data_IF_586339615879
#
_entry.id   IF_586339615879
#
_cell.length_a   1.000
_cell.length_b   1.000
_cell.length_c   1.000
_cell.angle_alpha   90.00
_cell.angle_beta   90.00
_cell.angle_gamma   90.00
#
_symmetry.space_group_name_H-M   'P 1'
#
loop_
_entity.id
_entity.type
_entity.pdbx_description
1 polymer ?
#
# COMPACT_ATOMS: atom_id res chain seq x y z
N UNK A 1 2.00 11.77 31.06
CA UNK A 1 2.82 10.23 30.37
C UNK A 1 3.74 11.16 29.79
N UNK A 2 4.72 10.51 29.26
CA UNK A 2 6.35 10.59 28.71
C UNK A 2 6.58 9.77 28.09
N UNK A 3 7.18 9.79 26.96
CA UNK A 3 8.02 8.88 26.23
C UNK A 3 9.44 8.24 26.77
N UNK A 4 9.35 7.38 26.72
CA UNK A 4 10.59 6.84 27.95
C UNK A 4 11.85 6.23 26.62
N UNK A 5 11.32 5.56 26.04
CA UNK A 5 11.96 5.18 24.83
C UNK A 5 11.21 4.81 23.90
N UNK A 6 12.43 4.47 22.53
CA UNK A 6 11.32 3.89 21.51
C UNK A 6 12.47 2.71 20.75
N UNK A 7 12.19 1.77 20.15
CA UNK A 7 12.50 0.53 20.00
C UNK A 7 12.34 -0.13 18.71
N UNK A 8 13.35 -0.90 17.94
CA UNK A 8 12.56 -1.05 16.98
C UNK A 8 12.86 -2.36 16.75
N UNK A 9 12.28 -3.95 16.33
CA UNK A 9 12.19 -5.10 16.32
C UNK A 9 12.23 -5.55 14.99
N UNK A 10 13.20 -6.14 14.28
CA UNK A 10 13.13 -6.73 13.19
C UNK A 10 12.97 -8.34 13.13
N UNK A 11 11.93 -8.83 12.58
CA UNK A 11 11.32 -10.33 12.18
C UNK A 11 11.51 -10.48 11.13
N UNK A 12 12.38 -12.13 11.11
CA UNK A 12 12.64 -12.11 9.29
C UNK A 12 11.12 -13.26 8.96
N UNK A 13 11.05 -12.87 7.61
CA UNK A 13 9.62 -13.07 7.71
C UNK A 13 10.07 -13.53 5.35
N UNK A 14 11.23 -14.81 5.45
CA UNK A 14 11.38 -15.46 4.75
C UNK A 14 11.51 -14.59 3.51
N UNK A 15 11.49 -13.66 3.19
CA UNK A 15 11.52 -13.01 1.13
C UNK A 15 12.15 -11.50 2.03
N UNK A 16 11.89 -10.72 3.02
CA UNK A 16 12.17 -9.65 3.63
C UNK A 16 12.50 -9.51 5.08
N UNK A 17 11.96 -8.52 5.69
CA UNK A 17 12.14 -8.47 6.95
C UNK A 17 10.86 -7.25 7.56
N UNK A 18 10.23 -7.80 8.44
CA UNK A 18 8.65 -7.07 9.06
C UNK A 18 9.86 -6.43 10.03
N UNK A 19 9.63 -5.02 10.29
CA UNK A 19 10.21 -4.05 11.38
C UNK A 19 9.04 -3.81 11.98
N UNK A 20 8.92 -3.73 13.07
CA UNK A 20 8.17 -3.26 14.13
C UNK A 20 8.89 -2.02 14.54
N UNK A 21 7.96 -0.75 15.34
CA UNK A 21 8.55 0.09 16.36
C UNK A 21 7.66 0.22 17.90
N UNK A 22 8.01 -0.15 18.92
CA UNK A 22 7.70 0.17 20.04
C UNK A 22 8.10 1.42 20.70
N UNK A 23 6.96 2.35 21.19
CA UNK A 23 7.00 3.21 22.26
C UNK A 23 6.56 3.16 23.37
N UNK A 24 7.31 3.32 23.96
CA UNK A 24 7.45 3.22 25.40
C UNK A 24 7.30 4.48 26.38
N UNK A 25 6.31 4.45 27.70
CA UNK A 25 5.89 5.46 28.14
C UNK A 25 6.31 5.16 29.51
N UNK A 26 6.36 5.81 30.60
CA UNK A 26 6.90 5.91 31.73
C UNK A 26 5.47 5.53 33.13
N UNK A 27 3.94 5.66 32.19
CA UNK A 27 2.91 5.23 33.06
C UNK A 27 2.56 3.35 32.32
N UNK A 28 3.36 2.76 31.54
CA UNK A 28 2.91 1.53 31.10
C UNK A 28 2.18 1.27 30.33
N UNK A 29 1.79 2.10 29.36
CA UNK A 29 1.00 2.67 28.50
C UNK A 29 1.73 2.68 27.13
N UNK A 30 2.27 1.34 26.59
CA UNK A 30 3.08 1.26 25.58
C UNK A 30 2.47 1.06 24.67
N UNK A 31 2.66 1.80 22.84
CA UNK A 31 2.07 1.20 21.43
C UNK A 31 3.20 0.82 20.72
N UNK A 32 2.17 0.78 19.80
CA UNK A 32 3.35 -0.55 18.53
C UNK A 32 2.74 0.09 17.08
N UNK A 33 3.48 0.56 16.16
CA UNK A 33 3.80 1.25 14.27
C UNK A 33 4.11 -0.36 13.88
N UNK A 34 4.08 -0.45 12.98
CA UNK A 34 4.87 -0.87 11.77
C UNK A 34 5.54 -0.33 11.16
N UNK A 35 6.95 -0.56 10.36
CA UNK A 35 8.02 0.60 9.74
C UNK A 35 8.88 -0.71 8.49
N UNK A 36 7.95 -1.87 8.11
CA UNK A 36 8.08 -2.36 6.94
C UNK A 36 8.87 -1.66 5.45
N UNK A 37 9.94 -1.69 5.30
CA UNK A 37 10.32 -1.13 4.15
C UNK A 37 11.06 -2.28 3.60
N UNK A 38 10.92 -3.09 2.02
CA UNK A 38 11.40 -3.92 2.02
C UNK A 38 12.28 -3.61 1.82
N UNK A 39 13.59 -4.82 2.05
CA UNK A 39 15.29 -4.29 1.47
C UNK A 39 15.75 -2.99 1.91
N UNK A 40 15.20 -2.10 2.92
CA UNK A 40 15.67 -0.90 3.75
C UNK A 40 15.88 -0.98 4.99
N UNK A 41 15.65 -1.97 5.56
CA UNK A 41 15.61 -1.98 7.01
C UNK A 41 16.56 -1.50 8.07
N UNK A 42 17.69 -1.18 7.43
CA UNK A 42 18.66 -1.02 8.14
C UNK A 42 18.36 0.54 8.13
N UNK A 43 18.64 1.54 6.69
CA UNK A 43 18.20 2.75 6.64
C UNK A 43 17.16 3.29 7.55
N UNK A 44 15.89 2.14 7.44
CA UNK A 44 14.76 2.50 8.45
C UNK A 44 15.25 2.47 9.87
N UNK A 45 16.13 1.89 10.45
CA UNK A 45 15.82 1.59 11.92
C UNK A 45 16.82 3.02 12.38
N UNK A 46 17.48 3.10 11.15
CA UNK A 46 18.69 4.13 11.39
C UNK A 46 17.37 5.79 11.56
N UNK A 47 16.53 5.65 10.63
CA UNK A 47 15.52 6.58 10.31
C UNK A 47 14.80 6.82 11.58
N UNK A 48 14.36 5.76 12.14
CA UNK A 48 13.64 5.70 13.80
C UNK A 48 14.28 6.07 14.90
N UNK A 49 15.51 5.68 15.05
CA UNK A 49 16.74 6.21 16.34
C UNK A 49 17.00 7.17 16.11
N UNK A 50 17.34 7.95 15.13
CA UNK A 50 17.09 9.63 15.13
C UNK A 50 15.62 10.45 15.37
N UNK A 51 15.07 10.12 14.91
CA UNK A 51 13.03 10.44 15.27
C UNK A 51 13.02 10.27 16.97
N UNK A 52 13.96 8.91 17.73
CA UNK A 52 13.78 8.96 18.58
C UNK A 52 14.38 9.99 19.64
N UNK A 53 15.65 10.58 19.52
CA UNK A 53 16.38 11.82 20.16
C UNK A 53 15.71 13.03 20.30
N UNK A 54 14.49 12.80 19.44
CA UNK A 54 13.34 14.63 19.80
C UNK A 54 12.11 14.10 20.34
N UNK A 55 12.10 12.65 20.53
CA UNK A 55 10.65 12.06 20.85
C UNK A 55 10.57 11.80 22.70
N UNK A 56 11.59 11.36 23.22
CA UNK A 56 12.40 10.95 23.81
C UNK A 56 11.48 12.38 25.24
N UNK A 57 11.32 11.76 26.18
CA UNK A 57 10.49 12.67 27.64
C UNK A 57 9.18 13.81 26.72
N UNK A 58 8.96 13.63 25.59
CA UNK A 58 7.94 14.31 25.31
C UNK A 58 6.62 13.71 25.69
N UNK A 59 5.29 14.30 25.44
CA UNK A 59 3.73 13.76 25.99
C UNK A 59 3.80 12.67 24.59
N UNK A 60 3.59 11.46 24.56
CA UNK A 60 2.79 11.24 22.91
C UNK A 60 0.96 11.22 22.67
N UNK A 61 0.74 12.03 23.67
CA UNK A 61 -0.42 12.45 23.49
C UNK A 61 -0.87 13.48 22.32
N UNK A 62 0.08 14.31 22.03
CA UNK A 62 0.53 15.75 21.13
C UNK A 62 0.75 14.96 19.82
N UNK A 63 0.03 13.82 18.74
CA UNK A 63 0.28 13.02 17.95
C UNK A 63 0.90 13.80 16.68
N UNK A 64 -0.34 14.91 16.82
CA UNK A 64 0.27 15.62 15.28
C UNK A 64 1.11 16.88 15.86
N UNK A 65 1.36 17.20 16.70
CA UNK A 65 2.48 18.17 17.15
C UNK A 65 3.95 17.49 16.60
N UNK A 66 3.67 16.05 17.12
CA UNK A 66 5.47 15.31 16.70
C UNK A 66 5.06 15.03 15.54
N UNK A 67 3.82 14.41 14.53
CA UNK A 67 3.98 14.45 13.15
C UNK A 67 4.86 16.08 12.37
N UNK A 68 4.49 16.94 12.55
CA UNK A 68 4.95 18.16 11.76
C UNK A 68 5.91 18.50 12.63
N UNK A 69 6.88 18.00 13.59
CA UNK A 69 7.75 17.97 14.20
C UNK A 69 9.10 17.36 13.29
N UNK A 70 8.73 16.24 13.09
CA UNK A 70 9.55 15.28 12.38
C UNK A 70 9.66 15.53 10.91
N UNK A 71 8.05 16.09 10.25
CA UNK A 71 8.20 16.21 8.73
C UNK A 71 8.66 17.43 8.75
N UNK A 72 7.95 18.77 9.15
CA UNK A 72 8.07 20.15 8.31
C UNK A 72 9.33 20.34 8.97
N UNK A 73 9.30 19.98 10.58
CA UNK A 73 10.72 21.58 11.21
C UNK A 73 12.32 20.70 10.76
N UNK A 74 11.74 19.42 10.19
CA UNK A 74 13.37 18.95 9.92
C UNK A 74 14.08 19.14 8.72
N UNK A 75 13.59 20.80 7.67
CA UNK A 75 14.01 21.03 6.90
C UNK A 75 13.87 20.20 5.72
N UNK A 76 14.62 18.59 5.47
CA UNK A 76 14.58 18.09 4.77
C UNK A 76 13.59 16.97 4.76
N UNK A 77 12.39 16.77 3.56
CA UNK A 77 11.28 16.44 3.84
C UNK A 77 11.03 15.29 2.90
N UNK A 78 10.04 14.10 3.26
CA UNK A 78 10.05 13.26 2.93
C UNK A 78 10.68 11.71 1.94
N UNK A 79 10.88 11.26 1.33
CA UNK A 79 11.41 10.41 0.83
C UNK A 79 10.86 8.85 1.67
N UNK A 80 10.40 7.97 0.97
CA UNK A 80 10.10 6.33 1.23
C UNK A 80 10.74 6.36 2.80
N UNK A 81 11.68 6.14 3.10
CA UNK A 81 12.80 6.00 4.49
C UNK A 81 11.96 6.43 5.43
N UNK A 82 12.02 8.14 5.62
CA UNK A 82 11.45 8.81 6.36
C UNK A 82 10.16 8.83 6.53
N UNK A 83 9.09 8.82 5.73
CA UNK A 83 8.09 9.03 5.93
C UNK A 83 7.53 7.58 6.57
N UNK A 84 7.91 6.38 5.79
CA UNK A 84 8.36 5.10 6.78
C UNK A 84 7.98 5.24 8.44
N UNK A 85 9.34 5.32 8.62
CA UNK A 85 9.95 6.03 10.44
C UNK A 85 8.86 6.35 10.67
N UNK A 86 8.31 7.60 10.28
CA UNK A 86 7.64 8.80 10.79
C UNK A 86 5.90 7.51 11.12
N UNK A 87 5.62 6.81 10.13
CA UNK A 87 3.99 6.31 9.65
C UNK A 87 4.15 5.40 11.19
N UNK A 88 5.56 4.45 11.22
CA UNK A 88 5.40 4.06 12.27
C UNK A 88 5.05 4.01 14.05
N UNK A 89 5.86 5.65 13.77
CA UNK A 89 6.15 6.31 15.11
C UNK A 89 4.62 6.59 15.02
N UNK A 90 3.97 7.37 14.41
CA UNK A 90 2.39 7.55 14.41
C UNK A 90 1.61 6.86 14.72
N UNK A 91 1.87 5.69 13.93
CA UNK A 91 0.59 4.64 14.81
C UNK A 91 1.02 4.13 15.84
N UNK A 92 1.93 3.95 16.77
CA UNK A 92 2.48 3.40 17.73
C UNK A 92 1.88 4.72 18.62
N UNK A 93 1.98 6.43 18.32
CA UNK A 93 1.45 7.00 19.32
C UNK A 93 -0.10 7.07 18.99
N UNK A 94 -0.87 6.35 17.97
CA UNK A 94 -2.55 6.48 17.92
C UNK A 94 -2.77 5.11 19.29
N UNK A 95 -2.19 4.08 19.29
CA UNK A 95 -2.32 2.97 19.56
C UNK A 95 -2.59 3.31 21.18
N UNK A 96 -1.31 4.27 21.77
CA UNK A 96 -1.31 4.55 22.81
C UNK A 96 -2.46 5.79 23.24
N UNK A 97 -2.60 6.43 22.74
CA UNK A 97 -3.74 7.29 22.53
C UNK A 97 -5.14 6.18 22.67
N UNK A 98 -5.53 5.53 21.68
CA UNK A 98 -6.65 4.63 22.15
C UNK A 98 -6.45 3.75 23.80
N UNK A 99 -5.10 2.54 24.24
CA UNK A 99 -5.07 2.19 24.99
C UNK A 99 -5.18 3.03 26.92
N UNK A 100 -4.80 4.64 26.46
CA UNK A 100 -5.25 5.71 27.38
C UNK A 100 -6.76 5.58 27.41
N UNK A 101 -7.40 5.91 26.58
CA UNK A 101 -8.99 6.25 26.50
C UNK A 101 -9.31 4.67 26.74
N UNK A 102 -9.07 3.96 26.38
CA UNK A 102 -9.69 2.65 26.59
C UNK A 102 -11.10 2.62 25.49
N UNK A 103 -10.40 2.47 23.92
CA UNK A 103 -10.99 3.02 23.29
C UNK A 103 -10.23 2.37 21.71
N UNK A 104 -10.78 1.23 20.63
CA UNK A 104 -9.99 1.20 20.01
C UNK A 104 -9.71 2.21 18.83
N UNK A 105 -9.08 2.75 18.06
CA UNK A 105 -8.22 3.71 17.22
C UNK A 105 -9.75 4.03 15.93
N UNK A 106 -10.28 3.53 15.68
CA UNK A 106 -11.33 3.72 14.70
C UNK A 106 -12.48 4.50 15.11
N UNK A 107 -12.45 3.96 16.94
CA UNK A 107 -13.62 5.16 17.21
C UNK A 107 -13.27 6.70 17.20
N UNK A 108 -11.69 7.12 17.75
CA UNK A 108 -10.98 8.06 17.29
C UNK A 108 -11.66 8.84 16.35
N UNK A 109 -11.69 8.14 15.20
CA UNK A 109 -11.65 8.29 13.50
C UNK A 109 -13.20 8.73 13.31
N UNK A 110 -14.00 8.85 14.24
CA UNK A 110 -15.33 8.78 13.92
C UNK A 110 -16.48 7.70 13.76
N UNK A 111 -15.90 6.19 14.02
CA UNK A 111 -16.16 5.11 14.19
C UNK A 111 -16.76 4.12 12.81
N UNK A 112 -17.13 3.19 13.16
CA UNK A 112 -17.26 2.20 11.89
C UNK A 112 -18.39 2.94 10.88
N UNK A 113 -18.05 2.67 9.90
CA UNK A 113 -18.90 2.26 8.52
C UNK A 113 -19.24 1.50 7.86
N UNK A 114 -18.52 0.46 8.00
CA UNK A 114 -18.49 -0.85 7.62
C UNK A 114 -17.98 -1.78 8.64
N UNK A 115 -18.91 -3.52 8.92
CA UNK A 115 -18.34 -3.98 10.14
C UNK A 115 -17.46 -4.94 9.56
N UNK A 116 -17.48 -5.14 8.56
CA UNK A 116 -15.93 -5.91 7.43
C UNK A 116 -15.51 -5.11 6.61
N UNK A 117 -14.46 -5.72 6.15
CA UNK A 117 -13.54 -5.07 5.12
C UNK A 117 -13.32 -6.01 4.30
N UNK A 118 -13.95 -6.26 2.63
CA UNK A 118 -13.16 -7.11 1.84
C UNK A 118 -11.78 -6.82 1.49
N UNK A 119 -11.61 -7.78 1.18
CA UNK A 119 -9.81 -8.53 1.39
C UNK A 119 -9.21 -9.18 0.20
N UNK A 120 -8.30 -8.49 -0.99
CA UNK A 120 -7.94 -9.66 -1.84
C UNK A 120 -6.43 -10.17 -1.21
N UNK A 121 -6.16 -11.72 -1.51
CA UNK A 121 -4.91 -12.17 -1.17
C UNK A 121 -3.92 -12.24 -2.49
N UNK A 122 -2.52 -12.25 -1.96
CA UNK A 122 -1.39 -12.14 -2.37
C UNK A 122 -0.52 -13.52 -2.09
N UNK A 123 0.47 -14.23 -2.91
CA UNK A 123 1.22 -15.19 -2.92
C UNK A 123 0.57 -16.71 -2.84
N UNK A 124 -0.82 -16.30 -3.20
CA UNK A 124 -1.60 -17.55 -3.62
C UNK A 124 -0.90 -19.01 -4.18
N UNK A 125 -0.23 -17.89 -5.31
CA UNK A 125 -0.08 -18.52 -6.59
C UNK A 125 1.82 -19.39 -6.14
N UNK A 126 2.20 -19.25 -4.69
CA UNK A 126 3.82 -19.92 -4.60
C UNK A 126 3.91 -21.20 -4.97
N UNK A 127 5.02 -21.26 -5.71
CA UNK A 127 5.44 -22.31 -6.15
C UNK A 127 5.11 -23.00 -7.41
N UNK A 128 3.70 -22.24 -8.26
CA UNK A 128 3.41 -22.05 -9.84
C UNK A 128 4.77 -21.80 -10.57
N UNK A 129 4.93 -22.15 -11.64
CA UNK A 129 5.59 -22.25 -12.38
C UNK A 129 5.12 -21.75 -14.24
N UNK A 130 3.88 -22.55 -14.40
CA UNK A 130 2.74 -22.94 -15.54
C UNK A 130 1.60 -22.21 -15.47
N UNK A 131 1.03 -21.62 -16.94
CA UNK A 131 -0.25 -21.58 -16.71
C UNK A 131 -1.08 -22.26 -15.94
N UNK A 132 -1.37 -23.95 -16.08
CA UNK A 132 -1.88 -24.84 -15.60
C UNK A 132 -1.77 -24.71 -14.13
N UNK A 133 -0.80 -24.62 -13.37
CA UNK A 133 -0.31 -24.56 -12.30
C UNK A 133 -0.97 -23.01 -11.55
N UNK A 134 -0.82 -22.36 -11.72
CA UNK A 134 -1.44 -21.35 -11.41
C UNK A 134 -3.11 -20.77 -11.77
N UNK A 135 -3.82 -21.81 -12.08
CA UNK A 135 -5.12 -22.20 -12.84
C UNK A 135 -4.98 -22.88 -11.55
N UNK A 136 -4.58 -24.31 -11.13
CA UNK A 136 -4.98 -25.09 -10.11
C UNK A 136 -4.38 -24.19 -8.52
N UNK A 137 -3.90 -23.35 -8.85
CA UNK A 137 -3.39 -22.65 -7.21
C UNK A 137 -4.96 -22.10 -7.04
N UNK A 138 -5.37 -20.89 -7.63
CA UNK A 138 -6.48 -20.34 -7.82
C UNK A 138 -7.66 -20.71 -7.51
N UNK A 139 -7.71 -22.12 -8.01
CA UNK A 139 -8.85 -22.88 -7.41
C UNK A 139 -8.84 -23.40 -6.01
N UNK A 140 -7.39 -23.72 -5.93
CA UNK A 140 -7.20 -23.93 -4.30
C UNK A 140 -8.04 -22.57 -3.40
N UNK A 141 -7.62 -21.91 -3.62
CA UNK A 141 -7.76 -20.21 -2.64
C UNK A 141 -9.02 -20.22 -2.81
N UNK A 142 -9.59 -19.99 -3.90
CA UNK A 142 -11.31 -19.95 -4.06
C UNK A 142 -12.15 -20.81 -3.88
N UNK A 143 -11.63 -21.95 -3.19
CA UNK A 143 -12.46 -23.24 -3.08
C UNK A 143 -12.46 -23.06 -1.09
N UNK A 144 -11.33 -22.05 -0.27
CA UNK A 144 -11.03 -21.23 0.87
C UNK A 144 -12.43 -20.24 0.85
N UNK A 145 -12.58 -19.74 0.50
CA UNK A 145 -13.36 -18.60 0.50
C UNK A 145 -13.37 -17.34 -0.36
N UNK A 146 -11.67 -17.44 -0.93
CA UNK A 146 -10.88 -16.53 -1.77
C UNK A 146 -11.97 -15.50 -2.60
N UNK A 147 -12.51 -14.30 -2.83
CA UNK A 147 -13.11 -13.52 -3.60
C UNK A 147 -12.05 -12.49 -4.82
N UNK A 148 -10.87 -12.14 -4.07
CA UNK A 148 -10.06 -11.19 -4.87
C UNK A 148 -8.69 -11.77 -4.66
N UNK A 149 -7.92 -12.35 -5.87
CA UNK A 149 -7.00 -12.62 -6.02
C UNK A 149 -5.66 -11.66 -6.64
N UNK A 150 -4.84 -11.04 -5.88
CA UNK A 150 -3.80 -10.14 -7.00
C UNK A 150 -2.21 -11.24 -7.26
N UNK A 151 -1.62 -10.61 -8.03
CA UNK A 151 -0.67 -10.92 -8.70
C UNK A 151 -0.18 -10.40 -9.79
N UNK A 152 1.50 -10.68 -10.00
CA UNK A 152 2.31 -10.05 -11.29
C UNK A 152 2.33 -11.35 -12.04
N UNK A 153 1.91 -11.49 -13.37
CA UNK A 153 2.07 -12.32 -14.44
C UNK A 153 3.06 -12.10 -15.44
N UNK A 154 3.88 -10.74 -15.39
CA UNK A 154 4.80 -10.26 -16.20
C UNK A 154 6.48 -11.02 -16.29
N UNK A 155 6.54 -11.65 -15.08
CA UNK A 155 8.18 -12.11 -15.01
C UNK A 155 9.49 -10.85 -14.54
N UNK A 156 10.16 -10.97 -15.59
CA UNK A 156 11.10 -10.44 -15.53
C UNK A 156 11.15 -9.37 -16.59
N UNK A 157 10.12 -9.10 -17.28
CA UNK A 157 9.88 -7.84 -17.93
C UNK A 157 9.88 -6.40 -17.60
N UNK A 158 11.04 -5.69 -18.39
CA UNK A 158 11.05 -4.33 -17.71
C UNK A 158 11.06 -3.17 -18.91
N UNK A 159 10.70 -2.28 -18.63
CA UNK A 159 10.09 -1.38 -19.46
C UNK A 159 9.16 -2.06 -20.75
N UNK A 160 9.58 -2.96 -21.58
CA UNK A 160 9.15 -3.31 -22.67
C UNK A 160 8.79 -5.04 -22.42
N UNK A 161 8.16 -5.59 -23.02
CA UNK A 161 7.65 -6.92 -23.17
C UNK A 161 8.14 -7.55 -24.17
N UNK A 162 8.45 -8.85 -24.24
CA UNK A 162 8.40 -9.04 -25.68
C UNK A 162 6.54 -10.14 -25.77
N UNK A 163 6.94 -10.38 -26.81
CA UNK A 163 5.40 -11.55 -27.12
C UNK A 163 5.35 -12.46 -27.22
N UNK A 164 6.56 -13.38 -26.97
CA UNK A 164 6.44 -14.87 -26.06
C UNK A 164 5.85 -14.20 -24.86
N UNK A 165 6.42 -13.42 -23.96
CA UNK A 165 5.58 -13.18 -22.40
C UNK A 165 5.05 -12.94 -22.25
N UNK A 166 4.63 -11.37 -23.22
CA UNK A 166 3.25 -11.41 -22.72
C UNK A 166 2.04 -12.24 -23.34
N UNK A 167 2.38 -13.03 -24.59
CA UNK A 167 1.32 -14.67 -24.60
C UNK A 167 1.69 -15.36 -23.20
N UNK A 168 2.70 -15.75 -22.77
CA UNK A 168 2.63 -16.41 -21.40
C UNK A 168 2.02 -16.08 -19.99
N UNK A 169 2.08 -14.79 -20.18
CA UNK A 169 1.40 -13.61 -19.19
C UNK A 169 -0.20 -13.47 -19.02
N UNK A 170 -1.13 -13.43 -20.27
CA UNK A 170 -2.06 -13.75 -20.77
C UNK A 170 -2.81 -15.24 -20.62
N UNK A 171 -1.97 -16.55 -20.85
CA UNK A 171 -2.24 -17.26 -20.64
C UNK A 171 -2.17 -17.97 -19.22
N UNK A 172 -1.37 -17.21 -18.44
CA UNK A 172 -1.45 -17.16 -16.60
C UNK A 172 -2.88 -16.60 -16.57
N UNK A 173 -3.26 -16.06 -17.17
CA UNK A 173 -4.05 -14.96 -16.61
C UNK A 173 -5.68 -15.88 -16.98
N UNK A 174 -5.64 -16.25 -17.89
CA UNK A 174 -6.62 -17.14 -18.84
C UNK A 174 -7.38 -18.22 -18.03
N UNK A 175 -5.98 -19.28 -17.68
CA UNK A 175 -6.06 -20.44 -16.44
C UNK A 175 -6.19 -19.82 -15.37
N UNK A 176 -6.07 -19.25 -14.32
CA UNK A 176 -7.00 -18.50 -13.34
C UNK A 176 -8.14 -18.01 -13.55
N UNK A 177 -8.80 -17.05 -14.46
CA UNK A 177 -9.70 -16.84 -14.75
C UNK A 177 -10.73 -17.90 -15.19
N UNK A 178 -10.12 -18.86 -16.25
CA UNK A 178 -11.12 -20.50 -16.25
C UNK A 178 -11.04 -21.29 -14.85
N UNK A 179 -10.82 -21.47 -13.78
CA UNK A 179 -10.48 -22.07 -12.99
C UNK A 179 -11.27 -20.97 -11.61
N UNK A 180 -11.65 -20.32 -11.84
CA UNK A 180 -12.21 -19.52 -10.31
C UNK A 180 -13.41 -19.02 -10.81
N UNK A 181 -13.72 -18.43 -12.31
CA UNK A 181 -15.30 -18.13 -12.41
C UNK A 181 -14.76 -16.64 -12.82
N UNK A 182 -16.01 -16.23 -12.63
CA UNK A 182 -16.48 -13.89 -12.70
C UNK A 182 -16.96 -14.04 -11.31
N UNK A 183 -17.05 -15.01 -10.41
CA UNK A 183 -17.66 -14.38 -9.15
C UNK A 183 -16.33 -13.91 -8.48
N UNK A 184 -14.76 -14.19 -9.11
CA UNK A 184 -13.67 -13.80 -7.95
C UNK A 184 -12.98 -13.09 -8.93
N UNK A 185 -12.59 -11.31 -8.14
CA UNK A 185 -11.88 -10.18 -8.58
C UNK A 185 -10.45 -10.94 -8.88
N UNK A 186 -10.31 -10.68 -10.00
CA UNK A 186 -8.48 -10.83 -10.50
C UNK A 186 -8.30 -9.34 -10.58
N UNK A 187 -7.53 -9.19 -9.85
CA UNK A 187 -6.54 -7.78 -10.15
C UNK A 187 -4.67 -8.03 -10.57
N UNK A 188 -4.44 -7.22 -11.15
CA UNK A 188 -3.01 -7.59 -12.40
C UNK A 188 -1.81 -6.85 -11.84
N UNK A 189 -1.12 -7.12 -11.06
CA UNK A 189 0.36 -5.75 -10.87
C UNK A 189 1.40 -5.93 -11.55
N UNK A 190 1.65 -4.74 -12.57
CA UNK A 190 2.96 -4.21 -13.35
C UNK A 190 3.83 -3.98 -12.50
N UNK A 191 4.02 -3.77 -11.12
CA UNK A 191 5.02 -3.34 -9.81
C UNK A 191 5.61 -2.06 -11.17
N UNK A 192 5.00 -1.14 -11.75
CA UNK A 192 5.47 0.10 -11.91
C UNK A 192 6.57 0.23 -12.81
N UNK A 193 6.45 -0.79 -14.19
CA UNK A 193 7.84 -1.08 -15.01
C UNK A 193 7.72 -1.20 -16.18
N UNK A 194 6.63 -0.62 -16.77
CA UNK A 194 6.69 -0.37 -18.14
C UNK A 194 6.38 0.73 -18.90
N UNK A 195 6.93 0.94 -19.80
CA UNK A 195 6.60 2.34 -20.56
C UNK A 195 5.32 2.73 -21.37
N UNK A 196 4.45 3.70 -21.66
CA UNK A 196 3.59 4.17 -21.22
C UNK A 196 2.96 3.01 -22.51
N UNK A 197 3.87 2.77 -24.02
CA UNK A 197 3.35 1.77 -25.10
C UNK A 197 2.96 0.47 -24.50
N UNK A 198 3.57 0.33 -23.68
CA UNK A 198 3.94 -1.28 -23.14
C UNK A 198 2.88 -1.52 -22.16
N UNK A 199 2.76 -0.51 -21.08
CA UNK A 199 1.08 -0.54 -20.51
C UNK A 199 0.19 -0.37 -20.92
N UNK A 200 -0.03 0.19 -22.28
CA UNK A 200 -1.53 0.86 -22.61
C UNK A 200 -1.96 -0.28 -23.52
N UNK A 201 -0.86 -0.98 -24.13
CA UNK A 201 -0.97 -2.45 -24.63
C UNK A 201 -1.24 -3.61 -23.72
N UNK A 202 -0.81 -3.72 -23.00
CA UNK A 202 -1.11 -4.59 -21.71
C UNK A 202 -2.30 -4.50 -21.81
N UNK A 203 -2.64 -3.37 -21.09
CA UNK A 203 -3.99 -2.91 -20.58
C UNK A 203 -5.53 -3.23 -21.53
N UNK A 204 -4.90 -2.63 -22.28
CA UNK A 204 -6.07 -3.81 -23.92
C UNK A 204 -5.91 -5.15 -23.96
N UNK A 205 -5.30 -5.84 -24.04
CA UNK A 205 -5.20 -7.61 -23.99
C UNK A 205 -5.88 -7.84 -22.33
N UNK A 206 -5.34 -6.83 -21.19
CA UNK A 206 -6.52 -7.50 -19.81
C UNK A 206 -7.94 -7.79 -20.12
N UNK A 207 -8.52 -6.82 -20.71
CA UNK A 207 -10.11 -6.63 -21.53
C UNK A 207 -10.52 -8.24 -21.50
N UNK A 208 -10.38 -9.13 -22.76
CA UNK A 208 -11.07 -9.61 -22.30
C UNK A 208 -10.77 -11.01 -20.90
N UNK A 209 -10.14 -10.36 -20.02
CA UNK A 209 -10.33 -11.40 -18.67
C UNK A 209 -11.18 -10.28 -17.57
N UNK A 210 -11.79 -9.81 -17.93
CA UNK A 210 -12.20 -8.98 -17.10
C UNK A 210 -11.70 -8.67 -15.48
N UNK A 211 -10.19 -7.93 -15.46
CA UNK A 211 -9.89 -7.47 -14.27
C UNK A 211 -10.60 -6.63 -13.43
N UNK A 212 -10.70 -6.65 -12.14
CA UNK A 212 -10.55 -5.25 -11.43
C UNK A 212 -9.93 -3.98 -11.42
N UNK A 213 -9.08 -4.34 -11.48
CA UNK A 213 -8.19 -3.47 -12.35
C UNK A 213 -6.72 -3.82 -12.69
N UNK A 214 -5.57 -3.18 -13.13
CA UNK A 214 -4.36 -3.49 -13.55
C UNK A 214 -3.40 -2.20 -12.41
N UNK A 215 -2.74 -2.96 -11.67
CA UNK A 215 -2.26 -1.96 -11.00
C UNK A 215 -0.62 -1.53 -11.33
N UNK A 216 -0.03 -0.41 -11.01
CA UNK A 216 1.01 0.50 -11.32
C UNK A 216 1.81 -0.15 -12.77
N UNK A 217 0.77 0.06 -13.66
CA UNK A 217 1.44 0.10 -15.23
C UNK A 217 3.00 0.14 -15.32
N UNK A 218 2.98 1.77 -15.14
CA UNK A 218 4.48 2.31 -15.42
C UNK A 218 4.67 3.04 -14.47
N UNK A 219 6.41 3.40 -14.16
CA UNK A 219 6.99 4.24 -12.62
C UNK A 219 6.01 5.00 -11.79
N UNK A 220 5.99 4.84 -10.87
CA UNK A 220 5.01 5.41 -9.88
C UNK A 220 5.57 7.00 -9.77
N UNK A 221 6.95 7.65 -9.96
CA UNK A 221 7.63 8.38 -10.37
C UNK A 221 7.15 9.73 -11.32
N UNK A 222 6.17 9.21 -12.24
CA UNK A 222 5.36 10.39 -13.18
C UNK A 222 4.40 10.04 -13.00
N UNK A 223 3.05 10.84 -12.70
CA UNK A 223 2.10 10.39 -12.76
C UNK A 223 1.13 10.99 -13.81
N UNK A 224 1.96 11.94 -14.89
CA UNK A 224 1.29 12.22 -15.89
C UNK A 224 1.67 10.82 -16.91
N UNK A 225 2.61 10.40 -16.87
CA UNK A 225 2.46 9.04 -17.76
C UNK A 225 1.20 8.09 -17.17
N UNK A 226 1.07 7.90 -15.93
CA UNK A 226 0.17 6.89 -14.87
C UNK A 226 -1.11 6.95 -16.09
N UNK A 227 -1.66 8.82 -15.61
CA UNK A 227 -2.65 9.31 -16.39
C UNK A 227 -2.70 8.85 -18.02
N UNK A 228 -1.74 8.99 -18.64
CA UNK A 228 -1.52 8.86 -19.97
C UNK A 228 -2.10 6.93 -20.75
N UNK A 229 -1.84 6.24 -19.46
CA UNK A 229 -2.30 4.81 -19.72
C UNK A 229 -3.46 4.83 -19.11
N UNK A 230 -3.85 5.43 -18.01
CA UNK A 230 -5.68 5.60 -17.48
C UNK A 230 -6.44 5.80 -18.56
N UNK A 231 -6.04 6.90 -19.20
CA UNK A 231 -7.15 7.83 -20.74
C UNK A 231 -7.10 6.73 -21.26
N UNK A 232 -6.48 5.78 -22.35
CA UNK A 232 -6.31 4.82 -22.99
C UNK A 232 -6.84 3.11 -22.50
N UNK A 233 -6.64 3.29 -21.22
CA UNK A 233 -7.10 1.50 -20.65
C UNK A 233 -8.59 1.54 -20.94
N UNK A 234 -9.14 0.27 -21.45
CA UNK A 234 -10.34 -0.50 -21.14
C UNK A 234 -10.25 -1.10 -19.50
N UNK A 235 -9.69 -0.68 -19.09
CA UNK A 235 -9.21 -1.70 -17.49
C UNK A 235 -9.02 -0.75 -16.63
N UNK A 236 -9.97 -0.49 -15.55
CA UNK A 236 -9.31 0.00 -14.58
C UNK A 236 -7.93 -0.06 -13.77
N UNK A 237 -7.42 1.34 -14.03
CA UNK A 237 -5.95 1.57 -13.37
C UNK A 237 -5.76 2.23 -11.72
N UNK A 238 -4.79 0.67 -11.35
CA UNK A 238 -4.85 1.33 -9.67
C UNK A 238 -3.13 2.23 -9.57
N UNK A 239 -3.29 2.59 -8.67
CA UNK A 239 -1.83 2.81 -8.38
C UNK A 239 -1.92 3.08 -6.35
N UNK A 240 -0.72 3.68 -5.86
CA UNK A 240 -0.37 4.78 -4.71
C UNK A 240 0.02 4.00 -3.79
N UNK A 241 0.50 2.85 -3.86
CA UNK A 241 1.34 2.32 -2.74
C UNK A 241 2.31 2.79 -2.26
N UNK A 242 3.31 3.56 -3.57
CA UNK A 242 4.46 4.28 -3.55
C UNK A 242 4.13 5.64 -3.75
N UNK A 243 3.40 6.50 -3.28
CA UNK A 243 2.88 7.93 -2.67
C UNK A 243 3.10 7.50 -1.47
N UNK A 244 3.76 9.23 -1.14
CA UNK A 244 3.99 9.46 0.76
C UNK A 244 3.83 10.34 1.52
N UNK A 245 3.01 11.42 1.06
CA UNK A 245 2.48 12.54 1.70
C UNK A 245 0.94 12.73 1.10
N UNK A 246 -0.06 13.56 2.07
CA UNK A 246 -1.27 14.31 0.61
C UNK A 246 -1.02 14.92 0.06
N UNK A 247 0.65 15.32 0.24
CA UNK A 247 0.60 16.47 -1.27
C UNK A 247 0.68 15.36 -2.69
N UNK A 248 1.32 13.96 -2.42
CA UNK A 248 1.32 13.26 -3.80
C UNK A 248 0.16 12.62 -3.97
N UNK A 249 -0.88 12.29 -3.05
CA UNK A 249 -1.93 12.12 -3.15
C UNK A 249 -2.99 13.00 -3.86
N UNK A 250 -2.86 14.50 -3.19
CA UNK A 250 -3.68 15.42 -4.09
C UNK A 250 -3.44 15.55 -5.81
N UNK A 251 -2.05 15.53 -5.69
CA UNK A 251 -1.80 15.58 -7.74
C UNK A 251 -2.00 14.73 -8.18
N UNK A 252 -2.50 13.23 -8.07
CA UNK A 252 -2.88 12.34 -8.37
C UNK A 252 -4.49 12.05 -8.61
N UNK A 253 -5.06 13.29 -7.59
CA UNK A 253 -6.41 13.43 -7.64
C UNK A 253 -6.64 14.07 -8.88
N UNK A 254 -5.92 15.95 -8.42
CA UNK A 254 -6.02 16.88 -9.35
C UNK A 254 -5.71 16.21 -10.81
N UNK A 255 -4.66 15.17 -10.93
CA UNK A 255 -5.12 14.50 -12.47
C UNK A 255 -5.83 13.75 -12.62
N UNK A 256 -6.68 12.91 -11.70
CA UNK A 256 -7.36 11.54 -11.83
C UNK A 256 -6.34 10.93 -12.47
N UNK A 257 -5.57 10.36 -11.95
CA UNK A 257 -4.42 9.21 -13.10
C UNK A 257 -4.77 8.21 -12.42
N UNK A 258 -6.15 7.17 -11.63
CA UNK A 258 -5.88 6.48 -11.43
C UNK A 258 -7.48 6.53 -10.92
N UNK A 259 -8.15 4.75 -11.51
CA UNK A 259 -9.31 4.87 -11.13
C UNK A 259 -9.52 4.04 -9.25
N UNK A 260 -8.81 3.34 -8.94
CA UNK A 260 -8.73 2.80 -7.61
C UNK A 260 -7.16 3.54 -7.04
N UNK A 261 -7.35 4.05 -5.81
CA UNK A 261 -6.10 4.32 -4.88
C UNK A 261 -5.58 3.10 -3.84
N UNK A 262 -4.42 2.60 -3.46
CA UNK A 262 -3.77 1.77 -2.66
C UNK A 262 -2.89 2.61 -1.52
N UNK A 263 -3.16 3.61 -1.13
CA UNK A 263 -2.36 3.95 -0.15
C UNK A 263 -2.18 2.74 0.64
N UNK A 264 -0.54 2.81 1.48
CA UNK A 264 -0.03 2.48 2.33
C UNK A 264 0.55 3.35 3.72
N UNK A 265 -0.67 3.04 4.60
CA UNK A 265 -0.13 3.76 6.03
C UNK A 265 1.30 3.59 6.46
N UNK A 266 1.76 2.10 6.20
CA UNK A 266 3.57 1.95 6.46
C UNK A 266 4.20 2.92 6.34
N UNK A 267 3.75 3.73 4.69
CA UNK A 267 4.64 4.45 3.94
C UNK A 267 4.36 5.65 3.98
N UNK A 268 2.52 6.18 3.73
CA UNK A 268 2.06 7.26 3.40
C UNK A 268 2.03 8.50 4.34
N UNK A 269 2.74 8.02 5.76
CA UNK A 269 2.78 9.52 6.75
C UNK A 269 2.14 9.01 8.37
N UNK A 270 1.43 7.78 8.05
CA UNK A 270 0.66 7.61 9.20
C UNK A 270 -1.30 6.96 8.93
N UNK A 271 -1.87 7.37 10.28
CA UNK A 271 -2.94 6.93 10.21
C UNK A 271 -3.53 8.44 9.70
N UNK A 272 -3.27 9.46 10.08
CA UNK A 272 -3.76 10.69 10.15
C UNK A 272 -3.60 11.39 8.90
N UNK A 273 -2.51 11.09 8.25
CA UNK A 273 -2.36 11.24 6.85
C UNK A 273 -2.99 11.07 6.16
N UNK A 274 -3.04 9.73 5.59
CA UNK A 274 -4.35 9.09 5.17
C UNK A 274 -5.33 9.33 5.50
N UNK A 275 -5.84 10.30 6.46
CA UNK A 275 -7.39 10.45 6.70
C UNK A 275 -7.24 11.61 6.53
N UNK A 276 -6.47 12.21 6.50
CA UNK A 276 -6.85 13.77 5.70
C UNK A 276 -6.41 13.76 4.16
N UNK A 277 -5.60 12.84 3.79
CA UNK A 277 -5.82 12.81 1.99
C UNK A 277 -7.11 12.54 1.58
N UNK A 278 -7.77 11.31 2.47
CA UNK A 278 -9.20 10.74 2.39
C UNK A 278 -9.93 12.09 1.84
N UNK A 279 -10.21 13.12 3.59
CA UNK A 279 -11.13 14.28 3.59
C UNK A 279 -10.68 15.17 1.95
N UNK A 280 -9.48 15.37 1.79
CA UNK A 280 -9.33 15.98 0.85
C UNK A 280 -9.80 15.09 -1.05
N UNK A 281 -10.10 14.06 -0.93
CA UNK A 281 -10.14 13.80 -2.06
C UNK A 281 -12.19 13.59 -2.24
N UNK A 282 -12.48 13.43 -0.97
CA UNK A 282 -14.15 13.78 -0.56
C UNK A 282 -14.67 14.89 -1.29
N UNK A 283 -13.70 16.45 -0.77
CA UNK A 283 -14.20 17.91 -1.44
C UNK A 283 -13.98 17.86 -2.78
N UNK A 284 -13.31 17.49 -3.63
CA UNK A 284 -13.00 17.43 -4.61
C UNK A 284 -12.87 16.38 -6.29
N UNK A 285 -14.07 15.37 -6.06
CA UNK A 285 -14.01 14.09 -7.15
C UNK A 285 -15.29 13.21 -6.95
N UNK A 286 -16.09 13.15 -5.74
CA UNK A 286 -16.96 12.20 -6.06
C UNK A 286 -16.50 10.61 -6.99
N UNK A 287 -15.30 10.62 -6.25
CA UNK A 287 -14.39 9.09 -6.76
C UNK A 287 -14.11 8.32 -6.06
N UNK A 288 -14.73 6.96 -6.19
CA UNK A 288 -14.54 6.04 -4.96
C UNK A 288 -13.63 5.30 -4.88
N UNK A 289 -13.22 5.79 -3.30
CA UNK A 289 -11.83 4.61 -2.98
C UNK A 289 -12.77 3.17 -2.93
N UNK A 290 -12.05 2.29 -3.93
CA UNK A 290 -12.43 1.15 -3.85
C UNK A 290 -12.35 0.07 -2.61
N UNK A 291 -13.68 0.13 -1.88
CA UNK A 291 -13.91 -0.26 -0.41
C UNK A 291 -15.30 -0.33 -0.31
N UNK A 292 -16.07 -1.57 -0.93
CA UNK A 292 -17.67 -1.47 -0.47
C UNK A 292 -17.08 -3.08 -0.21
#
# INVERSE_FOLDING_TARGET
MKIRDIKTFTVDCFRTNWVFVKVYTDSGVDGVGEATLEYKEKALVGAVEHIKESLVGQNPLEIEKHWHSIYRDAYWRGGVVLMSALSAVEMALWDILGKHLNVPVYQLLGGKVNDTVRIYVNGWFAGAKTPKEFGEKARIAAKRGITAMKWDPFGKSYLEISNKDLTLALECIGEVRAAVGEDVDLLIEGHGRFNIPTGIKIAKELEQFKPMFFEEPVPPDDLDALKAVRDKSPVAISAGERLYTRWDYKRMFDLMAADYIQPDISHAGGIMELFTAEQSRRLDSGTILGHD
#
